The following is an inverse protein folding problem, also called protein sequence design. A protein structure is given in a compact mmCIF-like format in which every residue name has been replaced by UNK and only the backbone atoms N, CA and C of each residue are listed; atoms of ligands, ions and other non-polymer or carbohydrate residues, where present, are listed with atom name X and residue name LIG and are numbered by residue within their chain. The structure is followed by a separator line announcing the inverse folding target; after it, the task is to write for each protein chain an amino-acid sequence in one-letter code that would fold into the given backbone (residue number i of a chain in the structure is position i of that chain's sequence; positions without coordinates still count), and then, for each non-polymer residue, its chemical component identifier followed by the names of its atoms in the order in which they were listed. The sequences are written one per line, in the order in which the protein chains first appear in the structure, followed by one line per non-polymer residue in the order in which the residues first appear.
data_IF_703928976597
#
_entry.id   IF_703928976597
#
_cell.length_a   1.000
_cell.length_b   1.000
_cell.length_c   1.000
_cell.angle_alpha   90.00
_cell.angle_beta   90.00
_cell.angle_gamma   90.00
#
_symmetry.space_group_name_H-M   'P 1'
#
loop_
_entity.id
_entity.type
_entity.pdbx_description
1 polymer ?
#
# COMPACT_ATOMS: atom_id res chain seq x y z
N UNK A 1 9.11 -14.96 0.33
CA UNK A 1 7.72 -14.95 0.43
C UNK A 1 6.87 -13.93 -0.89
N UNK A 2 5.83 -14.83 -1.30
CA UNK A 2 4.93 -14.17 -2.48
C UNK A 2 4.24 -12.53 -1.99
N UNK A 3 4.14 -11.93 -2.34
CA UNK A 3 3.70 -10.60 -1.96
C UNK A 3 2.22 -10.52 -1.99
N UNK A 4 1.34 -9.76 -1.04
CA UNK A 4 -0.19 -10.37 -0.92
C UNK A 4 -0.81 -10.23 -2.70
N UNK A 5 -0.07 -9.33 -3.74
CA UNK A 5 -0.88 -9.11 -4.66
C UNK A 5 -0.69 -10.81 -5.40
N UNK A 6 0.53 -11.42 -5.13
CA UNK A 6 0.78 -12.45 -6.37
C UNK A 6 -0.12 -13.32 -5.54
N UNK A 7 -0.52 -13.24 -4.26
CA UNK A 7 -1.51 -14.60 -3.59
C UNK A 7 -2.91 -14.52 -3.95
N UNK A 8 -3.38 -13.29 -4.15
CA UNK A 8 -4.44 -12.45 -4.88
C UNK A 8 -4.84 -12.83 -5.98
N UNK A 9 -3.53 -12.75 -7.14
CA UNK A 9 -3.74 -13.53 -8.17
C UNK A 9 -4.05 -15.11 -8.51
N UNK A 10 -2.81 -15.51 -7.33
CA UNK A 10 -3.38 -16.94 -7.55
C UNK A 10 -4.80 -17.70 -6.89
N UNK A 11 -5.21 -16.87 -6.15
CA UNK A 11 -6.67 -17.12 -5.81
C UNK A 11 -7.75 -16.94 -7.18
N UNK A 12 -7.44 -15.40 -7.77
CA UNK A 12 -8.61 -15.15 -8.62
C UNK A 12 -8.34 -16.40 -10.25
N UNK A 13 -7.07 -16.56 -10.46
CA UNK A 13 -6.85 -17.40 -11.66
C UNK A 13 -7.43 -19.37 -11.33
N UNK A 14 -7.33 -19.50 -9.89
CA UNK A 14 -8.08 -20.25 -9.19
C UNK A 14 -9.66 -20.60 -9.40
N UNK A 15 -10.19 -19.48 -9.61
CA UNK A 15 -11.74 -19.19 -9.30
C UNK A 15 -12.18 -19.20 -11.16
N UNK A 16 -11.56 -18.33 -11.83
CA UNK A 16 -11.65 -17.59 -12.94
C UNK A 16 -10.95 -18.02 -14.48
N UNK A 17 -9.93 -19.08 -14.42
CA UNK A 17 -9.40 -19.70 -15.33
C UNK A 17 -7.80 -18.20 -15.42
N UNK A 18 -7.34 -18.94 -16.91
CA UNK A 18 -5.82 -18.36 -16.86
C UNK A 18 -5.69 -17.15 -16.84
N UNK A 19 -5.83 -15.84 -15.77
CA UNK A 19 -5.26 -15.05 -15.50
C UNK A 19 -4.52 -14.50 -16.74
N UNK A 20 -4.39 -13.31 -16.88
CA UNK A 20 -2.85 -12.45 -17.50
C UNK A 20 -1.49 -13.04 -16.96
N UNK A 21 -0.40 -13.06 -17.15
CA UNK A 21 0.63 -13.56 -16.40
C UNK A 21 1.38 -12.21 -16.54
N UNK A 22 1.71 -11.98 -15.56
CA UNK A 22 2.53 -10.68 -15.38
C UNK A 22 4.56 -11.30 -16.12
N UNK A 23 4.98 -10.97 -16.53
CA UNK A 23 6.52 -11.09 -16.90
C UNK A 23 6.81 -10.09 -15.72
N UNK A 24 8.36 -10.88 -16.33
CA UNK A 24 9.49 -10.77 -14.04
C UNK A 24 10.02 -9.36 -14.66
N UNK A 25 10.01 -8.50 -15.33
CA UNK A 25 9.91 -7.06 -15.08
C UNK A 25 8.70 -6.15 -14.34
N UNK A 26 7.84 -6.37 -15.17
CA UNK A 26 6.65 -6.17 -14.39
C UNK A 26 6.41 -6.45 -12.97
N UNK A 27 6.83 -7.70 -12.49
CA UNK A 27 6.85 -8.14 -11.07
C UNK A 27 7.66 -7.57 -10.29
N UNK A 28 8.91 -7.07 -11.10
CA UNK A 28 10.03 -6.45 -10.42
C UNK A 28 9.20 -5.26 -9.90
N UNK A 29 9.15 -4.67 -10.98
CA UNK A 29 8.31 -3.09 -10.93
C UNK A 29 6.93 -3.07 -9.92
N UNK A 30 6.16 -3.82 -9.75
CA UNK A 30 5.38 -4.17 -8.30
C UNK A 30 6.38 -4.07 -7.30
N UNK A 31 7.18 -5.36 -7.32
CA UNK A 31 7.94 -5.16 -5.86
C UNK A 31 8.53 -3.70 -5.47
N UNK A 32 9.10 -2.66 -6.42
CA UNK A 32 9.64 -1.80 -6.32
C UNK A 32 8.40 -0.77 -5.81
N UNK A 33 7.57 -0.43 -6.33
CA UNK A 33 6.35 0.33 -6.09
C UNK A 33 5.29 -0.46 -4.41
N UNK A 34 5.69 -1.40 -4.07
CA UNK A 34 6.00 -2.07 -2.37
C UNK A 34 6.45 -1.20 -1.56
N UNK A 35 8.11 -1.69 -2.22
CA UNK A 35 8.66 -1.06 -1.30
C UNK A 35 8.49 0.72 -0.82
N UNK A 36 8.56 1.10 -2.26
CA UNK A 36 8.41 2.31 -1.82
C UNK A 36 7.07 2.71 -1.34
N UNK A 37 6.02 2.19 -1.22
CA UNK A 37 4.74 2.34 -0.56
C UNK A 37 4.97 2.25 1.01
N UNK A 38 5.50 1.06 1.39
CA UNK A 38 6.34 0.58 2.20
C UNK A 38 6.98 1.59 3.48
N UNK A 39 7.50 2.02 3.17
CA UNK A 39 8.42 3.27 3.33
C UNK A 39 8.32 4.53 3.58
N UNK A 40 6.91 4.89 2.49
CA UNK A 40 6.24 6.12 2.91
C UNK A 40 4.82 6.16 4.13
N UNK A 41 4.56 4.83 4.11
CA UNK A 41 3.76 4.63 5.24
C UNK A 41 4.06 4.53 6.74
N UNK A 42 5.55 4.14 6.70
CA UNK A 42 6.47 3.81 7.82
C UNK A 42 7.01 5.20 8.55
N UNK A 43 7.63 5.86 7.19
CA UNK A 43 7.71 7.72 7.11
C UNK A 43 6.64 8.51 8.22
N UNK A 44 5.50 8.30 7.35
CA UNK A 44 3.89 8.78 8.19
C UNK A 44 3.97 8.19 8.86
N UNK A 45 3.89 6.88 9.94
CA UNK A 45 3.87 6.68 10.95
C UNK A 45 4.83 7.18 12.17
N UNK A 46 6.20 7.45 11.56
CA UNK A 46 7.05 7.72 12.75
C UNK A 46 7.03 9.11 12.74
N UNK A 47 6.75 9.85 11.68
CA UNK A 47 6.44 11.21 11.82
C UNK A 47 5.43 11.63 13.00
N UNK A 48 4.05 10.73 12.65
CA UNK A 48 3.20 10.95 13.29
C UNK A 48 3.00 11.08 14.73
N UNK A 49 3.89 9.97 15.57
CA UNK A 49 3.93 9.30 16.80
C UNK A 49 4.54 10.47 17.58
N UNK A 50 5.55 11.57 17.35
CA UNK A 50 5.94 12.28 18.06
C UNK A 50 4.74 13.22 18.13
N UNK A 51 4.12 13.69 17.39
CA UNK A 51 2.63 14.20 16.79
C UNK A 51 1.70 13.91 18.12
N UNK A 52 1.07 12.39 18.28
CA UNK A 52 0.13 11.49 18.93
C UNK A 52 0.93 12.40 20.47
N UNK A 53 2.02 11.71 20.70
CA UNK A 53 3.01 12.32 21.92
C UNK A 53 2.75 13.87 22.37
N UNK A 54 2.43 14.44 21.82
CA UNK A 54 2.56 16.07 22.17
C UNK A 54 0.89 16.48 22.10
N UNK A 55 0.15 15.50 21.89
CA UNK A 55 -1.70 16.14 21.93
C UNK A 55 -1.79 15.82 23.77
N UNK A 56 -2.42 17.14 23.61
CA UNK A 56 -2.16 17.79 25.39
C UNK A 56 -4.35 17.36 25.51
N UNK A 57 -4.50 16.93 24.58
CA UNK A 57 -6.33 16.52 24.83
C UNK A 57 -6.85 15.32 24.16
N UNK A 58 -7.31 14.24 24.86
CA UNK A 58 -8.18 13.40 23.95
C UNK A 58 -8.51 13.93 22.28
N UNK A 59 -9.24 15.13 22.43
CA UNK A 59 -9.86 15.05 20.63
C UNK A 59 -8.89 15.64 19.98
N UNK A 60 -7.78 16.75 20.19
CA UNK A 60 -6.39 16.45 19.39
C UNK A 60 -6.01 15.03 19.07
N UNK A 61 -5.79 14.25 20.08
CA UNK A 61 -5.46 12.93 19.81
C UNK A 61 -6.09 12.60 18.99
N UNK A 62 -7.38 12.33 18.44
CA UNK A 62 -8.20 11.53 18.07
C UNK A 62 -8.35 12.32 16.52
N UNK A 63 -8.50 13.50 16.64
CA UNK A 63 -7.92 14.17 15.15
C UNK A 63 -6.39 13.45 14.62
N UNK A 64 -5.41 13.58 14.94
CA UNK A 64 -3.90 13.27 14.77
C UNK A 64 -4.32 11.96 14.22
N UNK A 65 -5.28 11.04 14.75
CA UNK A 65 -5.25 9.42 14.69
C UNK A 65 -5.85 9.53 13.17
N UNK A 66 -6.83 10.16 13.10
CA UNK A 66 -7.67 10.47 11.74
C UNK A 66 -7.29 10.82 10.59
N UNK A 67 -6.37 11.62 10.73
CA UNK A 67 -5.56 12.48 9.61
C UNK A 67 -4.79 11.27 9.19
N UNK A 68 -3.81 10.63 10.42
CA UNK A 68 -3.27 9.50 9.97
C UNK A 68 -3.02 8.27 9.14
N UNK A 69 -4.90 8.09 9.60
CA UNK A 69 -5.31 7.03 8.92
C UNK A 69 -5.83 7.46 7.64
N UNK A 70 -6.45 8.38 7.29
CA UNK A 70 -6.31 9.22 5.82
C UNK A 70 -5.59 9.59 5.41
N UNK A 71 -4.51 9.80 5.80
CA UNK A 71 -3.28 10.06 4.72
C UNK A 71 -2.39 8.59 4.44
N UNK A 72 -2.78 7.52 5.39
CA UNK A 72 -1.96 5.92 4.89
C UNK A 72 -3.24 5.55 3.97
N UNK A 73 -4.45 5.44 4.10
CA UNK A 73 -5.10 5.13 2.87
C UNK A 73 -4.95 6.11 1.42
N UNK A 74 -4.48 7.35 1.80
CA UNK A 74 -4.24 7.77 0.78
C UNK A 74 -3.14 7.39 -0.13
N UNK A 75 -2.36 6.79 0.85
CA UNK A 75 -0.80 6.15 0.30
C UNK A 75 -1.14 4.83 -0.60
N UNK A 76 -2.12 4.08 0.22
CA UNK A 76 -2.06 2.78 0.02
C UNK A 76 -3.36 2.39 -1.38
N UNK A 77 -3.96 3.56 -1.64
CA UNK A 77 -4.85 3.89 -2.85
C UNK A 77 -3.94 4.20 -4.08
N UNK A 78 -2.94 4.53 -3.68
CA UNK A 78 -1.68 5.55 -4.67
C UNK A 78 -1.12 4.17 -5.00
N UNK A 79 -0.55 3.36 -4.44
CA UNK A 79 -0.17 1.95 -4.45
C UNK A 79 -0.81 1.24 -5.49
N UNK A 80 -1.79 1.07 -5.08
CA UNK A 80 -2.99 0.08 -6.03
C UNK A 80 -2.64 0.63 -7.34
N UNK A 81 -3.08 1.71 -7.54
CA UNK A 81 -3.15 2.89 -8.87
C UNK A 81 -2.18 2.22 -9.63
N UNK A 82 -0.94 2.72 -8.99
CA UNK A 82 0.42 2.48 -9.94
C UNK A 82 0.61 1.22 -9.97
N UNK A 83 0.30 0.01 -8.98
CA UNK A 83 0.28 -1.38 -9.38
C UNK A 83 -0.54 -1.91 -10.21
N UNK A 84 -1.79 -1.55 -10.34
CA UNK A 84 -2.71 -1.86 -11.86
C UNK A 84 -2.49 -1.07 -13.07
N UNK A 85 -1.31 -0.05 -12.98
CA UNK A 85 -1.18 0.64 -14.30
C UNK A 85 0.15 -0.32 -14.67
N UNK A 86 0.69 -1.08 -13.95
CA UNK A 86 1.98 -1.70 -14.33
C UNK A 86 1.43 -3.12 -15.00
N UNK A 87 0.13 -3.35 -14.12
CA UNK A 87 -0.45 -4.52 -14.46
C UNK A 87 -1.21 -4.74 -16.04
N UNK A 88 -1.71 -3.17 -15.92
CA UNK A 88 -2.18 -3.17 -17.93
C UNK A 88 -1.37 -2.73 -18.82
N UNK A 89 0.15 -2.45 -18.71
CA UNK A 89 0.27 -1.75 -19.23
C UNK A 89 1.19 -2.95 -20.45
N UNK A 90 1.08 -4.36 -20.69
CA UNK A 90 1.28 -5.61 -21.47
C UNK A 90 -0.42 -6.41 -22.15
#
# INVERSE_FOLDING_TARGET
MKSAYELAMERMERESGPTRKLNDDQKAAIAEIDKKYDAKIAEQRLSSESRMQSATTGLELEQIKADVAKEIASLEERREREKESVWNAG
#
